data_IF_763329932596
#
_entry.id   IF_763329932596
#
_cell.length_a   1.000
_cell.length_b   1.000
_cell.length_c   1.000
_cell.angle_alpha   90.00
_cell.angle_beta   90.00
_cell.angle_gamma   90.00
#
_symmetry.space_group_name_H-M   'P 1'
#
loop_
_entity.id
_entity.type
_entity.pdbx_description
1 polymer ?
#
# COMPACT_ATOMS: atom_id res chain seq x y z
N UNK A 1 -10.62 33.49 -30.34
CA UNK A 1 -10.30 32.67 -29.64
C UNK A 1 -9.78 31.67 -29.91
N UNK A 2 -8.83 30.97 -29.12
CA UNK A 2 -8.23 29.55 -30.05
C UNK A 2 -8.47 29.11 -28.44
N UNK A 3 -9.26 27.66 -28.25
CA UNK A 3 -9.42 26.78 -26.98
C UNK A 3 -8.04 26.48 -26.29
N UNK A 4 -7.98 26.11 -25.21
CA UNK A 4 -7.18 25.78 -25.03
C UNK A 4 -6.72 24.05 -25.44
N UNK A 5 -5.48 23.42 -26.12
CA UNK A 5 -6.15 21.95 -26.11
C UNK A 5 -6.10 21.37 -25.17
N UNK A 6 -7.25 20.16 -25.38
CA UNK A 6 -6.77 18.82 -24.19
C UNK A 6 -5.20 18.44 -23.76
N UNK A 7 -5.65 18.48 -22.51
CA UNK A 7 -4.29 17.73 -21.96
C UNK A 7 -4.29 16.49 -22.35
N UNK A 8 -2.79 16.28 -22.86
CA UNK A 8 -2.92 14.83 -23.35
C UNK A 8 -2.02 13.73 -22.17
N UNK A 9 -2.37 12.14 -22.13
CA UNK A 9 -1.53 11.66 -21.12
C UNK A 9 -0.56 11.62 -21.05
N UNK A 10 0.23 11.69 -22.43
CA UNK A 10 1.88 12.38 -22.34
C UNK A 10 2.14 13.26 -21.67
N UNK A 11 1.58 14.47 -21.99
CA UNK A 11 1.66 15.83 -21.43
C UNK A 11 1.78 15.59 -20.01
N UNK A 12 0.42 14.75 -19.02
CA UNK A 12 0.41 14.70 -18.14
C UNK A 12 1.03 14.11 -17.43
N UNK A 13 1.73 12.58 -17.82
CA UNK A 13 2.60 11.57 -17.10
C UNK A 13 4.24 12.84 -17.14
N UNK A 14 5.02 13.46 -18.15
CA UNK A 14 5.77 14.23 -18.47
C UNK A 14 5.85 15.30 -17.50
N UNK A 15 4.94 15.96 -17.20
CA UNK A 15 4.59 16.66 -15.74
C UNK A 15 4.79 15.98 -14.40
N UNK A 16 4.13 15.08 -14.37
CA UNK A 16 4.57 14.18 -13.37
C UNK A 16 5.82 13.86 -12.94
N UNK A 17 6.51 13.29 -14.14
CA UNK A 17 8.02 12.77 -13.75
C UNK A 17 8.73 13.79 -13.76
N UNK A 18 8.61 15.50 -14.76
CA UNK A 18 9.33 16.40 -14.17
C UNK A 18 9.59 16.70 -12.87
N UNK A 19 8.41 17.04 -12.29
CA UNK A 19 7.91 17.30 -11.26
C UNK A 19 8.97 16.08 -9.91
N UNK A 20 8.60 15.19 -9.90
CA UNK A 20 9.27 13.80 -9.62
C UNK A 20 9.48 12.82 -9.89
N UNK A 21 10.99 13.03 -10.64
CA UNK A 21 11.60 12.27 -11.41
C UNK A 21 11.64 10.40 -10.52
N UNK A 22 11.93 10.60 -9.49
CA UNK A 22 12.63 9.51 -9.01
C UNK A 22 10.97 9.32 -7.88
N UNK A 23 10.69 7.99 -7.28
CA UNK A 23 9.38 7.72 -6.32
C UNK A 23 10.24 6.38 -5.52
N UNK A 24 11.31 7.82 -4.81
CA UNK A 24 12.40 6.15 -3.86
C UNK A 24 11.66 5.93 -2.63
N UNK A 25 10.69 6.79 -1.94
CA UNK A 25 9.80 6.40 -0.66
C UNK A 25 8.96 4.77 -1.26
N UNK A 26 8.75 5.14 -2.56
CA UNK A 26 7.67 3.90 -2.96
C UNK A 26 8.62 2.47 -2.67
N UNK A 27 10.34 2.68 -3.69
CA UNK A 27 11.17 1.49 -3.88
C UNK A 27 11.46 1.31 -2.63
N UNK A 28 11.87 2.17 -1.50
CA UNK A 28 12.35 1.94 -0.25
C UNK A 28 11.37 1.00 0.57
N UNK A 29 10.46 1.18 0.29
CA UNK A 29 9.18 0.76 1.46
C UNK A 29 9.00 -0.55 0.70
N UNK A 30 9.10 -1.17 -0.57
CA UNK A 30 8.95 -2.37 -1.03
C UNK A 30 10.06 -2.97 -0.97
N UNK A 31 11.56 -2.41 -0.66
CA UNK A 31 12.92 -3.22 -0.11
C UNK A 31 12.46 -3.59 1.44
N UNK A 32 11.94 -2.87 1.87
CA UNK A 32 12.48 -2.73 3.26
C UNK A 32 11.44 -4.63 3.70
N UNK A 33 9.75 -4.03 3.05
CA UNK A 33 9.40 -5.24 3.35
C UNK A 33 9.52 -6.45 2.44
N UNK A 34 10.63 -6.91 1.65
CA UNK A 34 10.50 -7.89 0.80
C UNK A 34 12.29 -8.50 1.72
N UNK A 35 13.54 -7.46 2.20
CA UNK A 35 14.44 -7.59 3.69
C UNK A 35 13.73 -8.05 4.44
N UNK A 36 12.95 -7.45 5.12
CA UNK A 36 12.09 -8.12 6.66
C UNK A 36 11.16 -9.81 5.98
N UNK A 37 10.98 -10.03 5.18
CA UNK A 37 10.10 -10.96 4.52
C UNK A 37 11.57 -11.99 4.38
N UNK A 38 12.68 -11.74 3.87
CA UNK A 38 13.66 -12.70 3.91
C UNK A 38 13.95 -13.16 4.85
N UNK A 39 14.19 -12.10 5.96
CA UNK A 39 14.57 -12.86 7.29
C UNK A 39 13.50 -13.61 7.88
N UNK A 40 12.22 -13.30 7.76
CA UNK A 40 11.42 -13.99 8.41
C UNK A 40 11.40 -15.54 7.80
N UNK A 41 11.79 -15.62 6.08
CA UNK A 41 12.07 -17.00 5.89
C UNK A 41 12.67 -17.73 5.87
N UNK A 42 13.89 -16.93 6.26
CA UNK A 42 15.38 -17.57 6.93
C UNK A 42 15.36 -18.59 8.36
N UNK A 43 14.79 -17.80 9.07
CA UNK A 43 14.16 -18.24 10.87
C UNK A 43 13.20 -19.04 10.29
N UNK A 44 12.41 -19.13 9.76
CA UNK A 44 10.99 -20.03 9.36
C UNK A 44 11.32 -21.12 8.59
N UNK A 45 12.73 -21.29 8.05
CA UNK A 45 13.28 -22.28 7.23
C UNK A 45 12.40 -22.45 5.73
N UNK A 46 11.33 -21.52 5.68
CA UNK A 46 9.87 -21.47 4.69
C UNK A 46 9.77 -20.47 4.09
N UNK A 47 9.48 -20.12 2.73
CA UNK A 47 9.04 -19.34 1.97
C UNK A 47 7.75 -18.98 1.76
N UNK A 48 7.52 -20.47 1.73
CA UNK A 48 5.54 -20.76 1.55
C UNK A 48 4.62 -20.38 2.42
N UNK A 49 4.87 -20.92 3.91
CA UNK A 49 4.35 -20.23 4.73
C UNK A 49 5.07 -20.21 6.27
N UNK A 50 5.46 -18.94 6.57
CA UNK A 50 5.79 -18.71 8.23
C UNK A 50 4.97 -18.95 8.66
N UNK A 51 5.32 -19.32 10.02
CA UNK A 51 4.10 -19.48 11.36
C UNK A 51 3.99 -18.76 11.88
N UNK A 52 2.43 -18.80 12.49
CA UNK A 52 1.23 -17.41 13.35
C UNK A 52 2.52 -17.13 14.78
N UNK A 53 3.36 -18.37 15.04
CA UNK A 53 4.17 -17.78 16.66
C UNK A 53 5.00 -17.03 16.20
N UNK A 54 5.93 -17.54 14.99
CA UNK A 54 6.95 -16.42 14.74
C UNK A 54 6.40 -14.78 14.17
N UNK A 55 5.54 -14.94 13.88
CA UNK A 55 5.17 -13.92 13.04
C UNK A 55 5.05 -12.69 14.06
N UNK A 56 4.06 -13.67 15.36
CA UNK A 56 3.52 -12.86 16.64
C UNK A 56 5.21 -12.80 17.30
N UNK A 57 5.69 -13.67 17.20
CA UNK A 57 6.83 -12.73 18.20
C UNK A 57 7.50 -11.71 17.49
N UNK A 58 7.97 -11.37 16.22
CA UNK A 58 8.67 -10.75 15.30
C UNK A 58 7.91 -9.55 15.21
N UNK A 59 6.62 -9.41 16.23
CA UNK A 59 5.78 -7.96 16.13
C UNK A 59 4.62 -8.20 15.10
N UNK A 60 4.01 -8.96 14.81
CA UNK A 60 2.88 -9.21 14.09
C UNK A 60 1.57 -8.75 14.92
N UNK A 61 0.53 -7.88 14.19
CA UNK A 61 -0.17 -7.49 14.94
C UNK A 61 -1.52 -8.43 15.65
N UNK A 62 -1.02 -8.89 16.60
CA UNK A 62 -1.78 -10.10 17.29
C UNK A 62 -2.83 -9.28 18.54
N UNK A 63 -4.15 -9.31 18.49
CA UNK A 63 -4.69 -8.52 19.48
C UNK A 63 -5.00 -8.42 20.60
N UNK A 64 -4.48 -9.31 21.22
CA UNK A 64 -4.53 -9.50 22.89
C UNK A 64 -3.05 -9.02 23.21
N UNK A 65 -1.33 -8.83 22.42
CA UNK A 65 -0.75 -8.76 22.56
C UNK A 65 -0.89 -7.15 22.31
N UNK A 66 -1.21 -6.30 21.14
CA UNK A 66 -1.68 -5.16 20.66
C UNK A 66 -2.14 -4.35 22.01
N UNK A 67 -3.24 -5.17 22.74
CA UNK A 67 -4.02 -4.25 23.42
C UNK A 67 -3.60 -4.30 25.03
N UNK A 68 -2.89 -5.48 25.35
CA UNK A 68 -1.70 -5.81 26.41
C UNK A 68 -0.93 -4.65 26.70
N UNK A 69 -0.80 -3.74 25.53
CA UNK A 69 0.76 -2.50 25.79
C UNK A 69 1.73 -2.93 24.94
N UNK A 70 1.00 -3.31 24.28
CA UNK A 70 2.37 -3.80 23.00
C UNK A 70 1.74 -2.93 21.49
N UNK A 71 1.37 -0.93 21.43
CA UNK A 71 0.54 -0.60 20.35
C UNK A 71 1.55 -0.30 19.31
N UNK A 72 2.81 -0.72 19.28
CA UNK A 72 4.10 -0.40 18.39
C UNK A 72 3.98 -1.59 17.11
N UNK A 73 3.25 -2.71 17.56
CA UNK A 73 2.87 -4.06 16.59
C UNK A 73 1.32 -3.20 15.61
N UNK A 74 1.39 -2.06 15.74
CA UNK A 74 0.08 -1.45 14.75
C UNK A 74 1.11 -0.96 13.61
N UNK A 75 2.20 -0.93 13.69
CA UNK A 75 2.90 -0.46 12.42
C UNK A 75 4.32 -1.38 12.12
N UNK A 76 4.52 -2.49 13.15
CA UNK A 76 5.49 -3.06 12.39
C UNK A 76 4.82 -4.31 11.66
N UNK A 77 3.62 -4.65 12.01
CA UNK A 77 2.62 -5.47 11.41
C UNK A 77 2.78 -5.28 10.11
N UNK A 78 2.67 -3.74 9.27
CA UNK A 78 3.21 -3.61 8.48
C UNK A 78 4.08 -3.96 7.23
N UNK A 79 4.81 -4.35 7.53
CA UNK A 79 6.31 -5.04 7.24
C UNK A 79 6.61 -6.58 7.46
N UNK A 80 5.51 -6.98 7.65
CA UNK A 80 5.63 -8.93 8.20
C UNK A 80 4.50 -9.80 7.41
N UNK A 81 5.23 -10.88 6.65
CA UNK A 81 4.46 -11.20 5.64
C UNK A 81 4.31 -12.99 5.77
N UNK A 82 3.35 -13.41 5.55
CA UNK A 82 3.39 -15.22 6.17
C UNK A 82 3.31 -15.86 5.12
N UNK A 83 4.19 -15.19 3.81
CA UNK A 83 4.16 -16.11 3.00
C UNK A 83 4.87 -15.52 1.49
N UNK A 84 5.39 -16.11 0.42
CA UNK A 84 5.87 -15.35 -0.54
C UNK A 84 5.08 -14.85 -1.89
N UNK A 85 3.65 -15.53 -1.66
CA UNK A 85 2.30 -15.14 -2.58
C UNK A 85 2.01 -13.58 -1.66
N UNK A 86 1.99 -13.83 -0.53
CA UNK A 86 1.50 -12.46 0.42
C UNK A 86 2.29 -11.38 -0.12
N UNK A 87 3.93 -11.59 0.73
CA UNK A 87 4.40 -10.33 0.02
C UNK A 87 4.50 -10.07 -1.57
N UNK A 88 4.42 -10.77 -2.30
CA UNK A 88 4.73 -10.62 -3.80
C UNK A 88 3.62 -10.09 -4.26
N UNK A 89 2.18 -10.34 -4.25
CA UNK A 89 0.94 -9.35 -4.07
C UNK A 89 1.07 -8.25 -3.88
N UNK A 90 1.58 -8.16 -2.19
CA UNK A 90 1.58 -6.86 -1.56
C UNK A 90 2.82 -5.92 -2.34
N UNK A 91 3.44 -6.35 -2.94
CA UNK A 91 4.63 -5.34 -3.46
C UNK A 91 4.68 -4.98 -4.91
N UNK A 92 3.74 -5.68 -5.65
CA UNK A 92 3.40 -5.44 -6.72
C UNK A 92 2.00 -4.37 -6.91
N UNK A 93 1.18 -4.15 -5.60
CA UNK A 93 0.08 -3.21 -5.62
C UNK A 93 0.82 -1.97 -5.12
N UNK A 94 1.59 -2.24 -4.24
CA UNK A 94 2.44 -1.21 -3.82
C UNK A 94 3.40 -0.59 -5.04
N UNK A 95 4.08 -1.34 -5.49
CA UNK A 95 4.90 -0.43 -6.54
C UNK A 95 3.94 0.24 -7.77
N UNK A 96 3.08 -0.73 -7.80
CA UNK A 96 1.91 0.26 -9.01
C UNK A 96 1.24 1.96 -8.39
N UNK A 97 0.94 1.47 -7.17
CA UNK A 97 -0.20 2.28 -6.99
C UNK A 97 0.69 3.10 -6.49
N UNK A 98 1.75 3.11 -5.35
CA UNK A 98 2.54 3.99 -4.74
C UNK A 98 3.18 4.90 -5.42
N UNK A 99 4.02 4.42 -6.91
CA UNK A 99 4.75 5.29 -7.63
C UNK A 99 3.82 6.14 -8.48
N UNK A 100 2.69 6.18 -8.66
CA UNK A 100 1.59 6.86 -8.74
C UNK A 100 1.68 7.93 -7.60
N UNK A 101 1.06 7.64 -6.19
CA UNK A 101 0.50 7.97 -5.46
C UNK A 101 1.64 9.16 -4.68
N UNK A 102 2.70 8.85 -4.82
CA UNK A 102 4.20 9.34 -4.36
C UNK A 102 4.34 10.74 -5.44
N UNK A 103 3.85 10.19 -6.21
CA UNK A 103 4.89 11.58 -7.83
C UNK A 103 3.34 12.57 -7.65
N UNK A 104 2.12 12.43 -7.31
CA UNK A 104 1.30 12.99 -7.26
C UNK A 104 0.62 13.48 -5.76
N UNK A 105 1.12 13.12 -4.76
CA UNK A 105 0.92 13.80 -3.76
C UNK A 105 1.63 14.15 -2.57
N UNK A 106 3.39 13.76 -3.64
CA UNK A 106 4.33 14.09 -2.87
C UNK A 106 4.98 13.20 -2.01
N UNK A 107 6.08 12.98 -0.95
CA UNK A 107 6.63 12.12 -0.47
C UNK A 107 5.95 11.97 0.97
N UNK A 108 5.57 13.15 1.35
CA UNK A 108 5.31 13.55 2.72
C UNK A 108 3.86 12.78 3.12
N UNK A 109 3.43 13.64 2.00
CA UNK A 109 2.01 12.98 2.28
C UNK A 109 1.54 11.29 1.23
N UNK A 110 2.27 10.98 0.69
CA UNK A 110 1.92 9.53 0.37
C UNK A 110 3.08 8.46 1.30
N UNK A 111 4.26 8.89 2.50
CA UNK A 111 4.03 8.26 4.03
C UNK A 111 3.11 8.47 5.09
N UNK A 112 2.38 9.49 4.85
CA UNK A 112 1.65 9.87 6.00
C UNK A 112 0.31 8.92 5.43
N UNK A 113 -0.32 8.81 4.21
CA UNK A 113 -1.08 8.06 3.97
C UNK A 113 -1.05 6.77 3.81
N UNK A 114 -0.21 6.21 3.52
CA UNK A 114 0.87 4.64 3.84
C UNK A 114 0.53 3.87 5.47
N UNK A 115 1.45 4.83 5.92
CA UNK A 115 1.29 4.48 7.55
C UNK A 115 0.20 4.71 8.17
N UNK A 116 -0.95 5.63 7.94
CA UNK A 116 -2.18 6.37 8.59
C UNK A 116 -2.96 4.95 8.09
N UNK A 117 -3.09 4.79 6.93
CA UNK A 117 -4.14 3.70 6.65
C UNK A 117 -3.75 2.14 7.04
N UNK A 118 -2.70 2.35 7.11
CA UNK A 118 -2.34 0.89 7.92
C UNK A 118 -2.00 0.82 8.81
N UNK A 119 -2.17 1.54 10.39
CA UNK A 119 -2.87 2.03 11.59
C UNK A 119 -4.04 1.38 11.14
N UNK A 120 -4.93 2.35 11.03
CA UNK A 120 -6.50 2.12 10.87
C UNK A 120 -6.75 0.61 10.86
N UNK A 121 -6.39 0.26 9.66
CA UNK A 121 -6.50 -1.08 9.00
C UNK A 121 -5.99 -1.64 10.47
N UNK A 122 -4.57 -1.84 11.37
CA UNK A 122 -4.39 -3.00 11.82
C UNK A 122 -5.19 -2.82 13.36
N UNK A 123 -5.71 -1.46 13.76
CA UNK A 123 -6.82 -1.02 14.90
C UNK A 123 -7.70 -1.80 14.62
N UNK A 124 -8.52 -1.62 13.10
CA UNK A 124 -9.85 -2.39 13.10
C UNK A 124 -9.43 -3.58 12.56
N UNK A 125 -8.32 -4.62 12.25
CA UNK A 125 -8.41 -5.67 12.23
C UNK A 125 -8.32 -6.49 14.26
N UNK A 126 -7.65 -5.60 15.13
CA UNK A 126 -8.13 -5.58 16.29
C UNK A 126 -9.22 -5.39 17.11
N UNK A 127 -9.88 -4.95 16.41
CA UNK A 127 -11.43 -4.78 16.75
C UNK A 127 -12.14 -5.96 16.45
N UNK A 128 -12.01 -6.40 15.36
CA UNK A 128 -12.79 -6.93 14.15
C UNK A 128 -12.46 -8.69 15.10
N UNK A 129 -10.97 -9.08 15.66
CA UNK A 129 -11.14 -10.37 15.54
C UNK A 129 -10.02 -10.28 16.92
N UNK A 130 -10.52 -10.00 17.91
CA UNK A 130 -10.01 -10.04 19.16
C UNK A 130 -8.79 -11.24 19.83
N UNK A 131 -9.05 -12.18 19.44
CA UNK A 131 -7.48 -13.04 19.21
C UNK A 131 -7.07 -13.58 18.19
N UNK A 132 -6.76 -12.58 16.97
CA UNK A 132 -6.53 -12.80 15.65
C UNK A 132 -5.18 -12.30 15.23
N UNK A 133 -4.24 -12.74 14.96
CA UNK A 133 -2.99 -12.05 14.67
C UNK A 133 -3.56 -11.59 13.27
N UNK A 134 -2.88 -10.68 12.85
CA UNK A 134 -2.68 -10.19 11.37
C UNK A 134 -1.29 -9.57 11.02
N UNK A 135 -0.60 -9.54 9.61
CA UNK A 135 0.16 -9.32 9.38
C UNK A 135 -0.11 -8.99 7.84
N UNK A 136 1.07 -7.85 7.52
CA UNK A 136 0.74 -7.18 5.56
C UNK A 136 0.78 -5.83 5.39
N UNK A 137 1.13 -5.23 4.35
CA UNK A 137 1.11 -4.09 4.28
C UNK A 137 -0.37 -3.92 3.26
N UNK A 138 -1.42 -4.74 3.03
CA UNK A 138 -2.03 -4.65 2.50
C UNK A 138 -3.38 -3.30 3.00
N UNK A 139 -3.67 -3.01 4.13
CA UNK A 139 -4.18 -2.41 4.97
C UNK A 139 -3.81 -0.91 4.35
N UNK A 140 -2.72 -0.48 4.21
CA UNK A 140 -1.94 0.71 3.83
C UNK A 140 -1.90 0.84 2.13
N UNK A 141 -1.99 -0.37 1.78
CA UNK A 141 -1.63 -0.37 -0.30
C UNK A 141 -3.30 -0.02 -0.23
N UNK A 142 -4.79 -0.87 0.12
CA UNK A 142 -6.03 -0.26 0.19
C UNK A 142 -6.00 1.02 0.18
N UNK A 143 -5.37 1.65 1.47
CA UNK A 143 -5.70 2.93 1.28
C UNK A 143 -5.05 3.71 0.52
N UNK A 144 -4.28 3.70 0.19
CA UNK A 144 -3.70 4.54 -1.17
C UNK A 144 -4.30 4.38 -2.14
N UNK A 145 -4.69 2.81 -2.55
CA UNK A 145 -5.85 3.08 -3.98
C UNK A 145 -6.87 3.44 -4.05
N UNK A 146 -7.47 3.55 -2.72
CA UNK A 146 -8.45 4.73 -2.17
C UNK A 146 -8.14 6.40 -2.64
N UNK A 147 -7.43 6.78 -1.70
CA UNK A 147 -6.58 8.05 -2.16
C UNK A 147 -6.77 8.45 -3.61
N UNK A 148 -5.34 7.72 -4.75
CA UNK A 148 -5.99 7.31 -5.85
C UNK A 148 -6.96 7.45 -6.49
N UNK A 149 -8.18 6.33 -5.98
CA UNK A 149 -9.64 6.41 -6.88
C UNK A 149 -10.41 7.90 -6.05
N UNK A 150 -10.21 8.28 -4.87
CA UNK A 150 -10.60 10.16 -4.81
C UNK A 150 -10.19 10.88 -5.07
N UNK A 151 -9.05 10.70 -5.81
CA UNK A 151 -8.01 12.04 -6.67
C UNK A 151 -8.90 12.06 -8.16
N UNK A 152 -8.97 10.80 -8.43
CA UNK A 152 -9.16 10.51 -9.60
C UNK A 152 -11.00 10.84 -10.29
N UNK A 153 -11.99 10.92 -8.58
CA UNK A 153 -12.99 11.23 -8.74
C UNK A 153 -13.59 13.20 -8.68
N UNK A 154 -12.84 13.18 -8.05
CA UNK A 154 -12.56 14.63 -7.41
C UNK A 154 -11.96 15.33 -8.47
N UNK A 155 -10.97 14.99 -9.09
CA UNK A 155 -9.81 16.20 -9.75
C UNK A 155 -9.99 16.01 -11.60
N UNK A 156 -11.33 14.98 -11.76
CA UNK A 156 -11.77 14.81 -13.12
C UNK A 156 -11.25 15.11 -14.27
N UNK A 157 -11.36 16.90 -13.97
CA UNK A 157 -11.25 17.80 -15.15
C UNK A 157 -9.55 18.18 -15.44
N UNK A 158 -9.22 17.74 -14.06
CA UNK A 158 -7.19 17.89 -14.78
C UNK A 158 -6.84 16.93 -14.91
N UNK A 159 -7.37 15.51 -15.25
CA UNK A 159 -6.82 14.13 -16.01
C UNK A 159 -7.39 13.64 -17.37
N UNK A 160 -6.29 13.95 -18.36
CA UNK A 160 -7.21 13.63 -19.45
C UNK A 160 -7.86 11.64 -19.25
N UNK A 161 -8.90 12.14 -20.83
CA UNK A 161 -10.41 11.43 -20.79
C UNK A 161 -9.34 9.66 -20.61
N UNK A 162 -8.65 9.38 -21.49
CA UNK A 162 -8.09 7.68 -21.53
C UNK A 162 -7.40 7.56 -20.38
N UNK A 163 -6.37 8.70 -19.54
CA UNK A 163 -5.82 8.13 -18.27
C UNK A 163 -7.15 7.42 -16.96
N UNK A 164 -7.87 9.01 -16.98
CA UNK A 164 -9.36 8.31 -16.18
C UNK A 164 -9.93 7.29 -16.43
N UNK A 165 -10.41 6.87 -17.25
CA UNK A 165 -10.79 5.73 -17.76
C UNK A 165 -10.07 4.71 -17.32
N UNK A 166 -8.73 4.18 -17.79
CA UNK A 166 -7.93 3.24 -17.22
C UNK A 166 -7.37 3.24 -16.06
N UNK A 167 -7.45 4.37 -15.47
CA UNK A 167 -7.33 3.91 -13.63
C UNK A 167 -8.04 3.96 -12.77
N UNK A 168 -9.13 4.05 -13.02
CA UNK A 168 -10.37 4.20 -12.65
C UNK A 168 -10.74 2.79 -12.67
N UNK A 169 -10.44 1.52 -13.89
CA UNK A 169 -11.01 0.23 -14.33
C UNK A 169 -9.77 -0.81 -13.44
N UNK A 170 -8.84 0.09 -13.27
CA UNK A 170 -7.47 -0.56 -12.74
C UNK A 170 -7.83 -0.53 -11.45
N UNK A 171 -8.12 0.51 -10.54
CA UNK A 171 -8.80 0.81 -9.16
C UNK A 171 -9.63 0.11 -8.93
N UNK A 172 -10.92 0.29 -8.94
CA UNK A 172 -12.21 -0.36 -9.01
C UNK A 172 -11.95 -2.22 -9.09
N UNK A 173 -11.09 -2.56 -10.13
CA UNK A 173 -10.62 -3.94 -10.53
C UNK A 173 -9.91 -4.57 -8.77
N UNK A 174 -8.84 -3.58 -8.83
CA UNK A 174 -7.91 -4.43 -7.76
C UNK A 174 -8.63 -4.12 -6.56
N UNK A 175 -9.69 -3.10 -6.15
CA UNK A 175 -10.45 -3.00 -5.19
C UNK A 175 -11.50 -4.49 -5.01
N UNK A 176 -12.35 -4.59 -5.60
CA UNK A 176 -13.38 -5.35 -5.74
C UNK A 176 -12.37 -6.82 -6.07
N UNK A 177 -11.47 -7.60 -6.94
CA UNK A 177 -11.06 -8.61 -6.50
C UNK A 177 -9.91 -8.88 -5.04
N UNK A 178 -9.82 -7.74 -4.26
CA UNK A 178 -9.27 -7.79 -3.01
C UNK A 178 -10.27 -7.68 -1.95
N UNK A 179 -11.47 -7.47 -2.14
CA UNK A 179 -12.74 -7.75 -1.38
C UNK A 179 -13.43 -9.06 -1.30
N UNK A 180 -13.69 -9.59 -2.45
CA UNK A 180 -13.61 -11.27 -3.04
C UNK A 180 -12.51 -12.35 -2.32
#
# INVERSE_FOLDING_TARGET
MHAPRPVSTEDFADALFARMPTAWLTRALVAANVLVFCGLAWQAEALWRVSGALLADCGGNYAVQTRGGEPWRLVSALFLHGGVAHVALNMLALYQAGQLAERLFGRGVFALLYLACGVVASVASVWWRPSGLSVGASGAVFGVFGALLSYVLVCRASLPVSLYSRLRKSLFGFIAYSLL
#
